data_IF_969172532456
#
_entry.id   IF_969172532456
#
_cell.length_a   1.000
_cell.length_b   1.000
_cell.length_c   1.000
_cell.angle_alpha   90.00
_cell.angle_beta   90.00
_cell.angle_gamma   90.00
#
_symmetry.space_group_name_H-M   'P 1'
#
loop_
_entity.id
_entity.type
_entity.pdbx_description
1 polymer ?
#
# COMPACT_ATOMS: atom_id res chain seq x y z
N UNK A 1 35.74 55.94 28.77
CA UNK A 1 35.91 54.96 27.11
C UNK A 1 35.52 53.27 28.06
N UNK A 2 35.51 52.92 29.36
CA UNK A 2 35.05 51.56 29.73
C UNK A 2 33.91 51.60 29.29
N UNK A 3 32.65 52.24 29.33
CA UNK A 3 31.03 52.31 29.23
C UNK A 3 30.97 51.57 27.73
N UNK A 4 31.61 52.25 26.40
CA UNK A 4 31.36 51.85 25.20
C UNK A 4 31.94 50.45 24.93
N UNK A 5 33.03 50.33 25.28
CA UNK A 5 33.42 49.16 25.18
C UNK A 5 32.52 47.76 25.58
N UNK A 6 32.05 47.71 26.79
CA UNK A 6 31.05 46.67 27.69
C UNK A 6 29.56 46.49 26.44
N UNK A 7 29.27 47.85 26.16
CA UNK A 7 27.98 47.52 25.13
C UNK A 7 28.21 46.92 23.91
N UNK A 8 29.52 47.40 23.38
CA UNK A 8 29.92 46.88 22.20
C UNK A 8 29.95 45.37 22.24
N UNK A 9 30.96 45.12 23.29
CA UNK A 9 30.67 43.56 23.40
C UNK A 9 29.53 42.85 23.91
N UNK A 10 28.90 43.11 24.49
CA UNK A 10 27.30 42.78 24.66
C UNK A 10 26.22 42.60 23.44
N UNK A 11 26.62 43.69 22.64
CA UNK A 11 25.63 43.42 21.15
C UNK A 11 26.23 42.29 20.15
N UNK A 12 27.83 42.03 20.09
CA UNK A 12 28.36 41.01 19.04
C UNK A 12 27.71 39.78 20.30
N UNK A 13 27.98 39.67 21.72
CA UNK A 13 27.67 38.44 22.75
C UNK A 13 26.24 37.34 22.03
N UNK A 14 25.04 39.00 21.77
CA UNK A 14 23.86 38.60 21.63
C UNK A 14 23.41 38.38 20.08
N UNK A 15 23.91 38.82 19.19
CA UNK A 15 24.19 38.29 17.71
C UNK A 15 25.05 37.31 18.04
N UNK A 16 25.55 36.75 18.67
CA UNK A 16 26.55 35.49 17.99
C UNK A 16 25.51 33.97 18.70
N UNK A 17 25.16 34.23 20.29
CA UNK A 17 23.70 33.91 20.57
C UNK A 17 22.63 33.31 19.42
N UNK A 18 21.78 34.40 19.08
CA UNK A 18 21.10 34.61 18.10
C UNK A 18 21.17 33.89 16.71
N UNK A 19 22.35 34.31 16.43
CA UNK A 19 23.15 32.87 15.18
C UNK A 19 23.51 31.30 15.54
N UNK A 20 23.55 31.32 16.57
CA UNK A 20 23.84 29.86 17.09
C UNK A 20 22.48 29.48 17.16
N UNK A 21 21.38 29.92 17.79
CA UNK A 21 20.26 29.79 18.26
C UNK A 21 19.15 29.47 16.69
N UNK A 22 19.42 30.29 15.79
CA UNK A 22 18.81 30.32 14.48
C UNK A 22 19.47 29.08 13.73
N UNK A 23 20.89 28.99 13.80
CA UNK A 23 21.40 28.27 13.00
C UNK A 23 21.17 26.48 13.60
N UNK A 24 20.99 26.68 15.29
CA UNK A 24 20.11 25.02 15.91
C UNK A 24 19.08 25.13 15.77
N UNK A 25 17.79 26.09 15.24
CA UNK A 25 16.55 25.74 14.61
C UNK A 25 16.57 25.25 13.14
N UNK A 26 17.78 26.01 12.82
CA UNK A 26 17.34 25.21 11.36
C UNK A 26 18.14 23.78 10.75
N UNK A 27 18.53 23.73 11.48
CA UNK A 27 19.61 22.07 11.93
C UNK A 27 18.27 21.10 12.71
N UNK A 28 17.78 21.48 13.64
CA UNK A 28 16.55 20.87 13.84
C UNK A 28 15.62 20.70 12.99
N UNK A 29 15.02 21.74 12.37
CA UNK A 29 13.94 21.79 11.14
C UNK A 29 14.43 20.97 10.09
N UNK A 30 16.03 20.76 9.49
CA UNK A 30 16.37 19.80 9.40
C UNK A 30 16.20 18.43 8.81
N UNK A 31 16.66 18.04 10.19
CA UNK A 31 16.56 16.77 10.79
C UNK A 31 14.97 16.47 11.29
N UNK A 32 14.06 17.07 11.53
CA UNK A 32 12.83 16.94 11.76
C UNK A 32 12.12 16.83 10.48
N UNK A 33 12.52 17.45 9.16
CA UNK A 33 11.80 17.09 7.83
C UNK A 33 11.80 15.41 7.22
N UNK A 34 10.41 15.49 6.74
CA UNK A 34 10.62 14.25 6.17
C UNK A 34 11.04 14.43 4.70
N UNK A 35 11.93 13.78 4.34
CA UNK A 35 12.68 13.29 3.40
C UNK A 35 11.89 13.50 1.88
N UNK A 36 12.05 14.05 0.84
CA UNK A 36 11.13 13.36 -0.11
C UNK A 36 11.08 12.58 -0.51
N UNK A 37 9.73 12.21 -1.48
CA UNK A 37 9.67 10.25 -2.27
C UNK A 37 10.77 10.35 -3.35
N UNK A 38 11.34 9.11 -3.88
CA UNK A 38 12.22 8.92 -4.47
C UNK A 38 11.81 7.57 -5.52
N UNK A 39 11.92 8.41 -6.92
CA UNK A 39 11.21 7.35 -7.56
C UNK A 39 12.70 6.21 -7.91
N UNK A 40 12.11 4.94 -7.97
CA UNK A 40 13.65 3.90 -8.13
C UNK A 40 12.94 2.80 -9.00
N UNK A 41 14.34 2.34 -9.51
CA UNK A 41 14.01 1.21 -10.42
C UNK A 41 14.52 -0.19 -9.48
N UNK A 42 13.85 -1.17 -8.90
CA UNK A 42 14.14 -2.24 -7.89
C UNK A 42 14.48 -3.43 -8.48
N UNK A 43 15.57 -3.92 -8.82
CA UNK A 43 15.91 -5.13 -9.67
C UNK A 43 14.40 -6.68 -8.59
N UNK A 44 14.11 -6.86 -9.88
CA UNK A 44 13.44 -8.32 -9.44
C UNK A 44 13.70 -9.13 -10.44
N UNK A 45 12.88 -10.52 -10.06
CA UNK A 45 13.01 -11.45 -11.06
C UNK A 45 13.22 -11.56 -12.60
N UNK A 46 11.83 -11.26 -12.98
CA UNK A 46 11.80 -10.64 -14.32
C UNK A 46 12.20 -9.77 -14.83
N UNK A 47 11.76 -8.71 -14.26
CA UNK A 47 13.11 -7.39 -14.57
C UNK A 47 12.77 -6.21 -13.68
N UNK A 48 13.17 -4.91 -13.80
CA UNK A 48 13.01 -4.13 -12.69
C UNK A 48 11.88 -3.45 -12.50
N UNK A 49 11.21 -3.22 -11.56
CA UNK A 49 10.17 -2.67 -10.65
C UNK A 49 10.22 -1.40 -10.27
N UNK A 50 9.44 -0.97 -10.87
CA UNK A 50 9.25 0.75 -10.78
C UNK A 50 8.59 0.99 -9.33
N UNK A 51 9.22 1.71 -8.72
CA UNK A 51 8.46 2.06 -6.84
C UNK A 51 9.00 3.50 -6.53
N UNK A 52 8.03 4.15 -5.68
CA UNK A 52 8.51 5.31 -4.95
C UNK A 52 8.75 5.01 -3.61
N UNK A 53 9.85 5.00 -3.23
CA UNK A 53 10.27 4.91 -1.95
C UNK A 53 9.77 6.67 -0.69
N UNK A 54 9.53 6.45 0.38
CA UNK A 54 9.10 7.18 1.13
C UNK A 54 9.80 7.27 2.51
N UNK A 55 10.68 7.95 2.71
CA UNK A 55 12.00 7.67 3.94
C UNK A 55 10.99 8.75 5.34
N UNK A 56 10.90 7.96 6.30
CA UNK A 56 10.80 8.39 7.39
C UNK A 56 12.13 9.84 7.86
N UNK A 57 11.39 11.07 8.43
CA UNK A 57 12.50 11.72 9.12
C UNK A 57 13.88 11.54 9.77
N UNK A 58 15.16 12.23 9.87
CA UNK A 58 16.29 11.55 10.29
C UNK A 58 15.88 10.92 11.86
N UNK A 59 15.20 11.99 12.89
CA UNK A 59 14.71 11.76 14.19
C UNK A 59 14.10 10.54 14.41
N UNK A 60 13.27 10.02 13.48
CA UNK A 60 12.20 9.15 13.61
C UNK A 60 12.81 7.60 13.47
N UNK A 61 14.26 7.76 13.04
CA UNK A 61 15.27 6.74 12.99
C UNK A 61 15.68 5.88 14.55
N UNK A 62 15.35 6.12 15.32
CA UNK A 62 15.62 5.76 16.59
C UNK A 62 15.74 4.21 16.74
N UNK A 63 15.84 3.53 16.32
CA UNK A 63 15.76 2.11 16.11
C UNK A 63 15.64 1.13 15.45
N UNK A 64 14.72 0.29 14.76
CA UNK A 64 14.29 -0.82 13.97
C UNK A 64 13.39 0.29 12.58
N UNK A 65 13.51 0.48 11.57
CA UNK A 65 12.36 1.35 11.00
C UNK A 65 11.51 0.22 10.37
N UNK A 66 10.15 0.01 10.70
CA UNK A 66 9.13 -0.24 10.12
C UNK A 66 9.06 0.19 8.42
N UNK A 67 8.82 -0.90 7.67
CA UNK A 67 8.12 -0.77 6.61
C UNK A 67 6.93 -0.99 6.28
N UNK A 68 6.00 -0.16 5.48
CA UNK A 68 4.89 -0.62 4.24
C UNK A 68 4.85 -0.60 3.24
N UNK A 69 5.05 -2.18 2.32
CA UNK A 69 4.11 -1.93 1.41
C UNK A 69 3.33 -1.66 0.47
N UNK A 70 2.73 -1.03 -0.24
CA UNK A 70 1.76 -0.56 -0.80
C UNK A 70 1.35 -1.08 -2.32
N UNK A 71 0.66 -2.41 -2.06
CA UNK A 71 -0.10 -2.82 -3.49
C UNK A 71 -1.42 -2.26 -4.18
N UNK A 72 -1.32 -2.27 -5.45
CA UNK A 72 -2.51 -1.57 -6.08
C UNK A 72 -3.23 -2.38 -6.55
N UNK A 73 -4.74 -2.28 -7.19
CA UNK A 73 -5.33 -3.15 -7.78
C UNK A 73 -4.92 -3.43 -9.27
N UNK A 74 -6.53 -3.68 -10.11
CA UNK A 74 -6.07 -4.18 -11.53
C UNK A 74 -6.07 -3.20 -12.06
N UNK A 75 -4.96 -3.15 -12.98
CA UNK A 75 -4.91 -1.68 -14.28
C UNK A 75 -4.20 -1.12 -13.30
N UNK A 76 -4.25 -0.80 -12.06
CA UNK A 76 -3.33 0.40 -11.34
C UNK A 76 -2.03 0.73 -11.76
N UNK A 77 -1.87 1.75 -10.31
CA UNK A 77 -0.08 2.13 -10.13
C UNK A 77 -0.05 2.11 -9.32
N UNK A 78 1.34 2.79 -9.27
CA UNK A 78 1.65 2.87 -7.76
C UNK A 78 1.67 4.29 -7.16
N UNK A 79 0.76 4.78 -7.45
CA UNK A 79 -0.46 6.06 -7.35
C UNK A 79 -1.31 5.67 -6.53
N UNK A 80 -2.24 4.48 -6.69
CA UNK A 80 -3.01 4.19 -5.92
C UNK A 80 -4.40 4.98 -6.22
N UNK A 81 -4.72 5.21 -7.31
CA UNK A 81 -5.55 6.27 -7.38
C UNK A 81 -5.94 7.40 -6.81
N UNK A 82 -4.48 7.90 -6.06
CA UNK A 82 -4.52 8.99 -5.78
C UNK A 82 -4.35 8.55 -4.10
N UNK A 83 -4.40 8.14 -3.78
CA UNK A 83 -4.31 7.62 -2.00
C UNK A 83 -2.90 7.35 -1.24
N UNK A 84 -2.01 6.91 -2.37
CA UNK A 84 -0.96 6.21 -1.76
C UNK A 84 -0.34 7.00 -1.45
N UNK A 85 0.05 8.59 -1.99
CA UNK A 85 0.94 9.62 -2.23
C UNK A 85 0.82 9.88 -0.67
N UNK A 86 -0.41 10.58 -0.38
CA UNK A 86 -0.78 11.04 1.24
C UNK A 86 -0.62 10.20 2.12
N UNK A 87 -0.80 8.76 2.17
CA UNK A 87 -1.10 7.52 3.47
C UNK A 87 0.56 7.65 3.71
N UNK A 88 1.54 7.36 2.34
CA UNK A 88 2.84 7.28 2.54
C UNK A 88 3.52 8.16 3.53
N UNK A 89 3.01 9.94 3.15
CA UNK A 89 3.14 10.92 3.69
C UNK A 89 2.96 10.79 5.61
N UNK A 90 1.68 10.65 5.40
CA UNK A 90 1.44 10.27 7.05
C UNK A 90 2.10 9.47 7.63
N UNK A 91 2.36 8.36 7.27
CA UNK A 91 3.00 6.76 7.91
C UNK A 91 5.10 7.13 7.94
N UNK A 92 5.37 8.45 7.05
CA UNK A 92 6.74 8.84 7.39
C UNK A 92 6.30 9.82 8.32
N UNK A 93 5.81 10.08 8.66
CA UNK A 93 5.43 11.09 9.79
C UNK A 93 5.81 10.58 11.16
N UNK A 94 4.97 9.18 10.97
CA UNK A 94 5.00 8.45 12.01
C UNK A 94 6.17 7.57 12.29
N UNK A 95 7.24 7.96 11.36
CA UNK A 95 8.65 6.75 11.55
C UNK A 95 8.54 5.76 11.26
N UNK A 96 7.67 5.50 9.99
CA UNK A 96 7.32 4.48 9.12
C UNK A 96 8.10 4.38 7.73
N UNK A 97 8.76 3.85 7.20
CA UNK A 97 9.14 4.15 5.98
C UNK A 97 8.11 3.16 5.17
N UNK A 98 7.80 3.54 3.33
CA UNK A 98 6.65 2.95 2.81
C UNK A 98 8.02 2.77 1.51
N UNK A 99 7.19 2.16 0.68
CA UNK A 99 7.22 1.42 -0.48
C UNK A 99 6.26 1.37 -1.47
N UNK A 100 5.97 1.96 -2.75
CA UNK A 100 4.93 1.23 -3.47
C UNK A 100 5.53 1.09 -5.20
N UNK A 101 5.37 0.33 -5.23
CA UNK A 101 5.48 -0.33 -6.05
C UNK A 101 4.47 -0.15 -7.75
N UNK A 102 4.63 -0.92 -8.88
CA UNK A 102 4.05 -1.20 -10.02
C UNK A 102 4.42 -2.68 -10.65
N UNK A 103 3.31 -3.27 -10.46
CA UNK A 103 3.17 -4.96 -10.66
C UNK A 103 3.38 -4.98 -12.46
N UNK A 104 3.53 -5.66 -12.82
CA UNK A 104 4.21 -6.33 -14.10
C UNK A 104 2.83 -5.43 -15.20
N UNK A 105 2.94 -5.10 -16.21
CA UNK A 105 2.16 -4.35 -17.16
C UNK A 105 1.39 -3.25 -16.67
N UNK A 106 1.59 -2.54 -15.49
CA UNK A 106 1.13 -1.58 -15.00
C UNK A 106 1.87 -0.64 -14.44
N UNK A 107 1.15 0.60 -14.33
CA UNK A 107 1.91 2.46 -14.13
C UNK A 107 3.23 2.23 -15.58
N UNK A 108 4.36 2.44 -14.66
CA UNK A 108 5.95 2.36 -15.39
C UNK A 108 6.59 1.18 -15.68
N UNK A 109 5.93 -0.31 -15.45
CA UNK A 109 6.27 -1.13 -15.83
C UNK A 109 6.61 -1.62 -16.84
N UNK A 110 7.88 -2.74 -17.10
CA UNK A 110 8.44 -2.72 -19.02
C UNK A 110 7.52 -4.10 -18.94
N UNK A 111 7.26 -4.95 -18.17
CA UNK A 111 7.20 -6.54 -18.19
C UNK A 111 5.11 -6.29 -18.96
N UNK A 112 5.55 -7.17 -20.00
CA UNK A 112 4.14 -7.60 -20.24
C UNK A 112 2.94 -7.97 -19.14
N UNK A 113 1.10 -7.35 -19.87
CA UNK A 113 0.21 -7.85 -18.73
C UNK A 113 -0.09 -9.03 -18.50
N UNK A 114 0.28 -9.52 -19.57
CA UNK A 114 0.26 -11.49 -19.10
C UNK A 114 0.92 -11.59 -17.64
N UNK A 115 1.57 -11.24 -17.34
CA UNK A 115 2.82 -11.86 -16.14
C UNK A 115 2.27 -10.85 -14.68
N UNK A 116 1.36 -10.35 -14.74
CA UNK A 116 0.10 -9.97 -14.09
C UNK A 116 -0.10 -11.58 -13.35
N UNK A 117 0.23 -12.08 -12.42
CA UNK A 117 -0.12 -12.79 -11.66
C UNK A 117 0.20 -12.77 -10.18
N UNK A 118 -0.63 -13.90 -9.17
CA UNK A 118 -0.34 -13.66 -7.87
C UNK A 118 0.94 -14.13 -7.36
N UNK A 119 1.17 -15.23 -8.04
CA UNK A 119 3.00 -15.44 -7.96
C UNK A 119 3.97 -14.49 -7.79
N UNK A 120 3.70 -13.84 -9.24
CA UNK A 120 4.91 -12.63 -9.72
C UNK A 120 4.54 -11.63 -8.76
N UNK A 121 3.38 -10.85 -8.54
CA UNK A 121 3.53 -10.24 -7.52
C UNK A 121 3.78 -10.32 -6.64
N UNK A 122 3.69 -11.76 -5.38
CA UNK A 122 4.08 -11.72 -4.17
C UNK A 122 5.54 -12.21 -4.65
N UNK A 123 6.64 -12.37 -5.11
CA UNK A 123 8.11 -12.87 -5.60
C UNK A 123 8.61 -10.72 -5.71
N UNK A 124 7.44 -9.99 -6.70
CA UNK A 124 8.05 -8.55 -7.04
C UNK A 124 7.94 -7.47 -4.90
N UNK A 125 7.14 -7.77 -4.48
CA UNK A 125 6.50 -7.85 -2.87
C UNK A 125 8.28 -8.51 -2.58
N UNK A 126 8.15 -9.53 -2.08
CA UNK A 126 9.40 -10.42 -2.15
C UNK A 126 11.07 -9.11 -2.17
N UNK A 127 11.12 -9.02 -3.55
CA UNK A 127 12.64 -8.30 -3.85
C UNK A 127 11.78 -7.05 -3.09
N UNK A 128 11.17 -6.37 -3.48
CA UNK A 128 10.50 -5.33 -2.80
C UNK A 128 11.33 -4.72 -1.38
N UNK A 129 10.55 -5.81 -0.16
CA UNK A 129 11.39 -5.95 0.92
C UNK A 129 13.44 -6.15 0.89
N UNK A 130 13.45 -7.27 0.43
CA UNK A 130 14.79 -7.29 0.02
C UNK A 130 15.43 -6.22 -0.18
N UNK A 131 15.21 -5.72 -0.90
CA UNK A 131 16.02 -4.62 -1.44
C UNK A 131 16.05 -2.81 -0.68
N UNK A 132 14.50 -2.94 0.04
CA UNK A 132 14.28 -2.18 1.02
C UNK A 132 15.34 -2.12 2.64
N UNK A 133 15.11 -3.09 2.93
CA UNK A 133 16.14 -3.54 3.74
C UNK A 133 18.62 -3.50 3.55
N UNK A 134 18.48 -3.86 2.28
CA UNK A 134 20.04 -3.92 1.48
C UNK A 134 20.36 -2.27 1.55
N UNK A 135 19.41 -1.64 0.82
CA UNK A 135 20.06 -0.16 0.28
C UNK A 135 19.53 0.56 1.24
N UNK A 136 18.40 0.73 2.08
CA UNK A 136 18.31 1.61 3.34
C UNK A 136 18.00 1.46 4.46
N UNK A 137 18.84 -0.10 4.97
CA UNK A 137 18.61 -0.37 6.08
C UNK A 137 17.42 -0.58 7.00
N UNK A 138 16.56 -0.78 6.02
CA UNK A 138 14.99 -0.98 7.37
C UNK A 138 15.17 -2.10 7.45
N UNK A 139 14.95 -2.58 9.04
CA UNK A 139 15.16 -3.79 9.43
C UNK A 139 13.78 -4.09 10.13
N UNK A 140 12.94 -3.18 10.56
CA UNK A 140 11.86 -3.76 11.17
C UNK A 140 10.39 -4.22 10.76
N UNK A 141 9.75 -4.50 11.38
CA UNK A 141 8.13 -4.93 10.93
C UNK A 141 8.19 -5.04 10.25
N UNK A 142 7.32 -5.63 9.01
CA UNK A 142 6.61 -5.40 7.66
C UNK A 142 5.45 -5.26 7.92
N UNK A 143 4.53 -4.13 7.14
CA UNK A 143 3.03 -4.31 7.10
C UNK A 143 2.50 -4.00 5.24
N UNK A 144 1.76 -4.84 5.22
CA UNK A 144 1.05 -4.67 3.69
C UNK A 144 0.00 -3.87 3.58
N UNK A 145 -0.11 -3.20 2.53
CA UNK A 145 -1.23 -1.91 2.20
C UNK A 145 -1.92 -2.69 0.58
N UNK A 146 -3.25 -3.23 0.70
CA UNK A 146 -3.73 -4.20 -0.60
C UNK A 146 -4.92 -3.42 -0.74
N UNK A 147 -5.08 -1.97 -2.23
CA UNK A 147 -5.93 -2.31 -2.60
C UNK A 147 -6.64 -2.99 -3.62
N UNK A 148 -8.35 -3.35 -3.78
CA UNK A 148 -8.39 -4.10 -4.31
C UNK A 148 -7.89 -5.44 -4.94
N UNK A 149 -7.31 -5.70 -6.44
CA UNK A 149 -6.41 -7.22 -6.12
C UNK A 149 -5.32 -7.80 -5.45
N UNK A 150 -4.63 -5.86 -4.79
CA UNK A 150 -3.34 -5.51 -4.15
C UNK A 150 -3.95 -5.91 -2.53
N UNK A 151 -5.16 -6.08 -2.50
CA UNK A 151 -5.81 -6.70 -1.30
C UNK A 151 -5.69 -7.97 -1.34
N UNK A 152 -6.25 -8.86 -2.60
CA UNK A 152 -6.18 -9.93 -2.42
C UNK A 152 -4.92 -10.58 -2.55
N UNK A 153 -3.90 -10.03 -3.30
CA UNK A 153 -2.51 -10.19 -2.82
C UNK A 153 -2.13 -10.15 -1.27
N UNK A 154 -2.24 -9.24 -0.74
CA UNK A 154 -1.98 -9.23 0.91
C UNK A 154 -2.62 -10.04 1.72
N UNK A 155 -3.61 -10.48 1.28
CA UNK A 155 -4.15 -11.39 2.06
C UNK A 155 -3.49 -13.09 1.71
N UNK A 156 -3.14 -13.13 0.50
CA UNK A 156 -2.40 -14.18 -0.07
C UNK A 156 -1.16 -14.54 0.36
N UNK A 157 -0.13 -13.68 0.63
CA UNK A 157 0.75 -13.50 0.58
C UNK A 157 1.91 -13.83 1.65
N UNK A 158 0.68 -14.53 3.03
CA UNK A 158 1.58 -14.99 4.47
C UNK A 158 2.17 -16.55 3.59
N UNK A 159 0.91 -17.20 2.46
CA UNK A 159 1.13 -18.07 2.04
C UNK A 159 1.94 -18.07 0.74
N UNK A 160 1.68 -16.88 0.16
CA UNK A 160 2.62 -16.87 -1.45
C UNK A 160 4.24 -16.18 -1.28
N UNK A 161 4.46 -15.37 0.29
CA UNK A 161 5.91 -14.51 -0.28
C UNK A 161 6.69 -15.32 0.90
N UNK A 162 7.82 -15.02 0.58
CA UNK A 162 8.96 -15.51 1.60
C UNK A 162 10.16 -14.65 2.51
N UNK A 163 8.75 -13.19 2.47
CA UNK A 163 9.38 -11.94 3.90
C UNK A 163 8.35 -12.40 4.67
N UNK A 164 8.53 -12.24 5.93
CA UNK A 164 7.29 -12.11 6.77
C UNK A 164 7.22 -10.76 7.18
N UNK A 165 5.57 -10.69 7.11
CA UNK A 165 4.58 -9.60 7.43
C UNK A 165 3.89 -9.44 8.85
N UNK A 166 4.22 -8.86 9.77
CA UNK A 166 3.50 -8.53 10.72
C UNK A 166 1.97 -7.85 10.84
N UNK A 167 1.40 -7.06 9.65
CA UNK A 167 -0.02 -6.33 9.69
C UNK A 167 -0.38 -6.42 8.37
N UNK A 168 -1.51 -6.40 7.95
CA UNK A 168 -2.03 -6.55 6.81
C UNK A 168 -3.30 -5.26 6.91
N UNK A 169 -3.52 -4.01 5.88
CA UNK A 169 -4.50 -3.33 5.64
C UNK A 169 -5.11 -3.51 4.33
N UNK A 170 -6.27 -4.05 4.46
CA UNK A 170 -6.57 -4.30 2.97
C UNK A 170 -8.12 -4.03 2.77
N UNK A 171 -8.14 -2.40 1.35
CA UNK A 171 -9.09 -1.37 1.05
C UNK A 171 -9.33 -2.24 -0.22
N UNK A 172 -10.95 -2.61 0.23
CA UNK A 172 -11.63 -3.32 -0.64
C UNK A 172 -11.19 -4.74 -1.34
N UNK A 173 -10.63 -5.26 -0.62
CA UNK A 173 -10.11 -6.46 -1.63
C UNK A 173 -10.52 -7.23 -2.21
N UNK A 174 -10.37 -7.80 -3.40
CA UNK A 174 -11.00 -8.60 -4.07
C UNK A 174 -11.20 -10.01 -3.79
N UNK A 175 -11.57 -10.21 -2.70
CA UNK A 175 -11.32 -11.81 -1.92
C UNK A 175 -12.73 -12.82 -2.31
N UNK A 176 -13.02 -12.47 -3.79
CA UNK A 176 -13.79 -14.03 -3.79
C UNK A 176 -13.40 -15.46 -4.27
N UNK A 177 -14.11 -15.94 -4.58
CA UNK A 177 -12.79 -17.55 -4.12
C UNK A 177 -13.82 -18.32 -5.86
N UNK A 178 -12.90 -19.22 -6.28
CA UNK A 178 -12.92 -20.04 -7.40
C UNK A 178 -13.03 -18.64 -8.80
N UNK A 179 -14.57 -18.79 -9.63
CA UNK A 179 -14.49 -17.92 -10.61
C UNK A 179 -15.33 -16.71 -9.95
N UNK A 180 -15.54 -16.62 -8.74
CA UNK A 180 -16.35 -15.51 -7.96
C UNK A 180 -14.78 -14.66 -7.88
N UNK A 181 -14.11 -14.99 -7.57
CA UNK A 181 -12.55 -14.01 -7.87
C UNK A 181 -12.34 -13.49 -9.09
N UNK A 182 -13.13 -13.68 -10.28
CA UNK A 182 -12.45 -13.23 -11.19
C UNK A 182 -14.22 -12.42 -11.67
N UNK A 183 -14.99 -11.77 -10.61
CA UNK A 183 -16.30 -11.17 -10.91
C UNK A 183 -15.96 -9.65 -10.79
N UNK A 184 -14.39 -8.83 -11.01
CA UNK A 184 -14.44 -7.89 -11.43
C UNK A 184 -14.04 -7.43 -12.49
N UNK A 185 -13.91 -8.75 -13.59
CA UNK A 185 -13.75 -8.77 -14.91
C UNK A 185 -15.43 -8.24 -15.78
N UNK A 186 -16.60 -8.78 -15.22
CA UNK A 186 -17.79 -8.35 -15.87
C UNK A 186 -18.47 -8.80 -14.52
N UNK A 187 -18.95 -7.66 -13.32
CA UNK A 187 -19.31 -7.74 -12.32
C UNK A 187 -20.97 -7.95 -12.89
N UNK A 188 -22.00 -7.18 -14.06
CA UNK A 188 -23.12 -7.26 -14.66
C UNK A 188 -23.65 -8.71 -15.16
N UNK A 189 -22.26 -8.90 -15.96
CA UNK A 189 -22.68 -10.34 -16.78
C UNK A 189 -21.73 -11.34 -16.22
N UNK A 190 -21.91 -12.04 -15.77
CA UNK A 190 -21.03 -13.42 -15.31
C UNK A 190 -20.49 -14.23 -16.19
N UNK A 191 -21.32 -14.74 -17.35
CA UNK A 191 -21.30 -15.29 -18.27
C UNK A 191 -19.97 -15.14 -19.27
N UNK A 192 -19.93 -13.04 -19.50
CA UNK A 192 -18.45 -12.88 -20.12
C UNK A 192 -17.03 -13.41 -19.17
N UNK A 193 -17.46 -13.55 -17.93
CA UNK A 193 -16.35 -13.66 -17.29
C UNK A 193 -15.95 -15.51 -17.00
N UNK A 194 -16.91 -16.28 -16.98
CA UNK A 194 -16.92 -17.53 -18.15
C UNK A 194 -16.15 -17.32 -18.62
N UNK A 195 -16.88 -17.14 -19.93
CA UNK A 195 -15.85 -16.84 -21.39
C UNK A 195 -14.69 -16.52 -21.89
N UNK A 196 -14.00 -15.10 -20.70
CA UNK A 196 -12.82 -14.41 -20.87
C UNK A 196 -11.74 -15.49 -20.18
N UNK A 197 -12.62 -16.57 -19.21
CA UNK A 197 -11.34 -17.27 -18.01
C UNK A 197 -10.94 -18.57 -18.93
N UNK A 198 -12.60 -18.99 -19.55
CA UNK A 198 -12.34 -20.53 -20.44
C UNK A 198 -11.20 -20.09 -22.03
N UNK A 199 -11.36 -18.50 -22.54
CA UNK A 199 -10.45 -18.35 -23.59
C UNK A 199 -9.17 -17.96 -23.27
N UNK A 200 -9.00 -17.49 -22.13
CA UNK A 200 -7.23 -17.69 -21.58
C UNK A 200 -6.52 -19.03 -21.61
N UNK A 201 -7.37 -19.82 -20.77
CA UNK A 201 -7.21 -21.20 -20.55
C UNK A 201 -7.04 -22.17 -21.55
N UNK A 202 -7.98 -21.84 -22.75
CA UNK A 202 -7.46 -22.49 -23.81
C UNK A 202 -6.45 -21.98 -24.94
N UNK A 203 -6.33 -20.50 -24.72
CA UNK A 203 -5.40 -19.90 -25.53
C UNK A 203 -4.22 -19.40 -25.05
N UNK A 204 -4.02 -19.70 -24.01
CA UNK A 204 -2.75 -19.40 -22.55
C UNK A 204 -3.14 -17.49 -22.61
N UNK A 205 -4.18 -17.10 -23.14
CA UNK A 205 -4.42 -15.65 -22.80
C UNK A 205 -5.82 -15.12 -23.01
N UNK A 206 -5.91 -14.21 -22.53
CA UNK A 206 -7.41 -13.36 -23.27
C UNK A 206 -7.49 -12.13 -22.75
N UNK A 207 -8.30 -11.19 -23.72
CA UNK A 207 -8.60 -10.04 -23.69
C UNK A 207 -9.71 -9.35 -22.75
N UNK A 208 -9.76 -8.55 -21.88
CA UNK A 208 -10.23 -8.09 -21.03
C UNK A 208 -11.41 -6.83 -21.72
N UNK A 209 -12.65 -6.48 -20.91
CA UNK A 209 -13.01 -5.33 -21.15
C UNK A 209 -12.25 -3.72 -20.60
N UNK A 210 -10.73 -3.77 -20.17
CA UNK A 210 -9.97 -3.17 -19.25
C UNK A 210 -8.98 -2.50 -20.54
N UNK A 211 -8.74 -3.69 -21.35
CA UNK A 211 -7.70 -3.39 -22.53
C UNK A 211 -6.73 -3.89 -22.31
N UNK A 212 -6.86 -4.71 -21.23
CA UNK A 212 -5.33 -5.94 -21.01
C UNK A 212 -5.35 -6.91 -21.48
N UNK A 213 -4.40 -8.03 -21.41
CA UNK A 213 -4.69 -9.57 -21.89
C UNK A 213 -4.07 -9.93 -20.30
N UNK A 214 -4.91 -10.91 -19.90
CA UNK A 214 -4.37 -12.17 -18.61
C UNK A 214 -4.09 -13.11 -19.36
N UNK A 215 -3.44 -13.54 -18.27
CA UNK A 215 -2.70 -14.81 -18.82
C UNK A 215 -3.65 -16.20 -18.44
N UNK A 216 -3.84 -17.39 -18.49
CA UNK A 216 -4.28 -18.81 -18.36
C UNK A 216 -3.74 -18.89 -16.69
N UNK A 217 -2.42 -18.58 -16.63
CA UNK A 217 -1.87 -18.71 -15.12
C UNK A 217 -2.60 -17.78 -13.96
N UNK A 218 -2.33 -16.70 -14.70
CA UNK A 218 -3.63 -15.65 -13.78
C UNK A 218 -4.97 -15.93 -13.43
N UNK A 219 -6.20 -16.70 -14.24
CA UNK A 219 -7.18 -17.19 -14.09
C UNK A 219 -7.23 -18.85 -12.82
N UNK A 220 -5.72 -19.40 -13.42
CA UNK A 220 -5.88 -20.38 -12.52
C UNK A 220 -5.55 -20.45 -11.27
N UNK A 221 -4.52 -19.57 -10.87
CA UNK A 221 -4.56 -18.74 -9.70
C UNK A 221 -5.13 -18.09 -8.68
N UNK A 222 -6.18 -17.12 -9.48
CA UNK A 222 -7.28 -17.03 -9.14
C UNK A 222 -8.80 -17.51 -8.59
N UNK A 223 -8.24 -18.97 -9.33
CA UNK A 223 -9.79 -19.80 -9.14
C UNK A 223 -9.21 -20.92 -7.96
N UNK A 224 -7.73 -21.54 -7.87
CA UNK A 224 -7.55 -22.31 -6.90
C UNK A 224 -7.28 -21.54 -5.63
N UNK A 225 -7.10 -19.88 -5.34
CA UNK A 225 -6.46 -19.43 -4.36
C UNK A 225 -8.11 -18.83 -3.66
N UNK A 226 -7.41 -19.53 -2.21
CA UNK A 226 -9.13 -19.07 -1.00
C UNK A 226 -8.60 -17.82 -0.05
N UNK A 227 -8.74 -16.57 -0.35
CA UNK A 227 -7.71 -15.01 0.53
C UNK A 227 -8.41 -15.15 1.79
N UNK A 228 -9.66 -15.45 1.91
CA UNK A 228 -10.45 -15.78 3.30
C UNK A 228 -9.71 -16.77 4.05
N UNK A 229 -9.72 -17.95 3.43
CA UNK A 229 -8.56 -19.38 4.14
C UNK A 229 -7.50 -18.72 4.63
N UNK A 230 -6.66 -17.75 3.99
CA UNK A 230 -5.36 -17.77 4.01
C UNK A 230 -5.48 -16.57 5.24
N UNK A 231 -6.17 -15.77 5.01
CA UNK A 231 -6.62 -14.61 6.76
C UNK A 231 -6.90 -15.40 7.19
N UNK A 232 -7.60 -16.49 7.86
CA UNK A 232 -7.91 -17.45 8.81
C UNK A 232 -6.27 -18.18 9.38
N UNK A 233 -5.74 -18.69 8.13
CA UNK A 233 -4.53 -19.28 8.40
C UNK A 233 -3.49 -18.69 9.42
N UNK A 234 -3.21 -17.07 8.66
CA UNK A 234 -1.83 -16.26 9.19
C UNK A 234 -2.06 -16.01 10.33
N UNK A 235 -2.99 -15.44 11.52
CA UNK A 235 -2.56 -15.07 12.38
C UNK A 235 -2.51 -13.76 12.90
N UNK A 236 -2.45 -12.69 11.69
CA UNK A 236 -1.68 -11.73 11.47
C UNK A 236 -2.71 -10.81 11.70
N UNK A 237 -2.40 -9.88 12.59
CA UNK A 237 -3.30 -8.51 12.80
C UNK A 237 -3.98 -7.97 11.91
N UNK A 238 -5.50 -7.34 11.41
CA UNK A 238 -5.86 -7.08 9.71
C UNK A 238 -6.66 -6.02 9.89
N UNK A 239 -6.42 -4.68 9.15
CA UNK A 239 -7.68 -4.11 8.94
C UNK A 239 -8.35 -3.99 7.66
N UNK A 240 -10.04 -4.11 7.99
CA UNK A 240 -10.04 -4.19 5.95
C UNK A 240 -11.38 -2.88 6.03
N UNK A 241 -11.45 -2.46 4.89
CA UNK A 241 -12.33 -1.59 4.74
C UNK A 241 -13.10 -1.61 2.91
N UNK A 242 -14.40 -1.62 3.31
CA UNK A 242 -14.97 -1.44 2.03
C UNK A 242 -15.80 -0.30 1.77
N UNK A 243 -16.12 0.28 0.70
CA UNK A 243 -16.81 1.68 0.78
C UNK A 243 -17.81 0.70 0.14
N UNK A 244 -19.09 2.17 0.58
CA UNK A 244 -20.61 1.71 0.06
C UNK A 244 -21.21 1.68 -1.27
N UNK A 245 -20.71 2.23 -2.04
CA UNK A 245 -21.22 2.17 -3.36
C UNK A 245 -20.19 1.69 -4.26
N UNK A 246 -19.33 0.55 -3.69
CA UNK A 246 -18.68 -0.41 -4.73
C UNK A 246 -19.28 -0.99 -5.81
N UNK A 247 -19.24 -1.03 -7.08
CA UNK A 247 -19.86 -1.68 -8.31
C UNK A 247 -18.54 -2.41 -8.72
N UNK A 248 -17.77 -3.09 -8.24
CA UNK A 248 -16.90 -3.26 -8.94
C UNK A 248 -17.09 -4.97 -8.04
N UNK A 249 -17.25 -5.38 -6.68
CA UNK A 249 -17.18 -6.36 -6.60
C UNK A 249 -18.38 -6.84 -5.53
N UNK A 250 -18.77 -7.95 -5.38
CA UNK A 250 -20.39 -8.20 -5.45
C UNK A 250 -20.36 -8.42 -3.83
N UNK A 251 -21.51 -8.08 -3.26
CA UNK A 251 -22.16 -8.03 -1.98
C UNK A 251 -21.42 -9.24 -0.96
N UNK A 252 -21.98 -10.68 -1.77
CA UNK A 252 -21.27 -11.95 -1.34
C UNK A 252 -19.64 -11.57 -0.78
N UNK A 253 -18.82 -11.04 -2.14
CA UNK A 253 -17.42 -11.49 -1.69
C UNK A 253 -16.97 -10.44 -0.09
N UNK A 254 -17.87 -9.23 -0.55
CA UNK A 254 -17.52 -8.25 0.48
C UNK A 254 -17.60 -8.84 1.99
N UNK A 255 -19.53 -9.15 1.73
CA UNK A 255 -19.83 -9.95 3.30
C UNK A 255 -18.77 -11.36 3.80
N UNK A 256 -18.44 -12.20 2.80
CA UNK A 256 -17.55 -13.09 2.99
C UNK A 256 -16.08 -12.86 3.79
N UNK A 257 -15.35 -11.75 3.46
CA UNK A 257 -14.07 -11.22 3.74
C UNK A 257 -14.88 -10.10 5.26
N UNK A 258 -15.68 -9.39 5.39
CA UNK A 258 -15.92 -9.24 6.82
C UNK A 258 -16.02 -10.24 7.92
N UNK A 259 -16.91 -11.13 7.35
CA UNK A 259 -17.24 -12.18 8.37
C UNK A 259 -15.79 -12.72 8.73
N UNK A 260 -14.74 -13.14 7.67
CA UNK A 260 -13.84 -13.71 7.64
C UNK A 260 -13.02 -12.99 8.81
N UNK A 261 -12.48 -11.42 8.67
CA UNK A 261 -11.66 -10.74 9.62
C UNK A 261 -12.31 -10.46 10.75
N UNK A 262 -13.67 -10.08 10.73
CA UNK A 262 -14.20 -10.28 12.67
C UNK A 262 -14.35 -11.35 12.62
N UNK A 263 -13.86 -12.27 12.56
CA UNK A 263 -14.04 -13.78 13.33
C UNK A 263 -12.14 -13.65 14.07
N UNK A 264 -10.99 -13.09 12.92
CA UNK A 264 -9.60 -12.78 13.90
C UNK A 264 -9.21 -12.16 15.02
N UNK A 265 -8.77 -12.71 15.97
CA UNK A 265 -8.18 -12.17 17.43
C UNK A 265 -8.05 -10.91 16.81
N UNK A 266 -7.01 -10.71 15.90
CA UNK A 266 -7.26 -8.94 15.72
C UNK A 266 -7.53 -8.18 14.19
N UNK A 267 -8.57 -8.55 14.34
CA UNK A 267 -9.57 -8.09 13.25
C UNK A 267 -10.39 -7.18 13.06
N UNK A 268 -10.23 -5.75 12.74
CA UNK A 268 -10.72 -4.29 12.55
C UNK A 268 -11.59 -4.45 11.09
N UNK A 269 -12.64 -4.24 11.28
CA UNK A 269 -13.39 -3.60 10.46
C UNK A 269 -14.12 -2.59 9.98
N UNK A 270 -13.68 -1.65 8.83
CA UNK A 270 -14.19 -0.24 9.46
C UNK A 270 -15.06 0.41 7.74
N UNK A 271 -16.33 -0.26 7.61
CA UNK A 271 -16.82 0.30 6.40
C UNK A 271 -17.83 1.59 6.36
N UNK A 272 -18.84 1.83 8.00
CA UNK A 272 -19.28 2.94 8.11
C UNK A 272 -18.87 4.26 7.34
N UNK A 273 -17.28 4.70 7.60
CA UNK A 273 -16.85 5.71 7.05
C UNK A 273 -16.97 6.03 5.68
N UNK A 274 -16.74 4.69 4.75
CA UNK A 274 -16.70 4.98 3.27
C UNK A 274 -17.82 4.78 2.78
N UNK A 275 -19.36 4.88 3.10
CA UNK A 275 -20.12 4.42 2.89
C UNK A 275 -21.04 5.40 1.51
N UNK A 276 -20.08 6.22 1.20
CA UNK A 276 -20.39 7.16 0.08
C UNK A 276 -18.99 6.89 -1.00
N UNK A 277 -17.96 6.42 -0.92
CA UNK A 277 -16.61 6.14 -1.72
C UNK A 277 -17.23 5.19 -2.82
N UNK A 278 -16.85 5.17 -3.67
CA UNK A 278 -16.88 4.31 -4.88
C UNK A 278 -15.45 3.22 -4.86
N UNK A 279 -15.62 1.91 -5.73
CA UNK A 279 -14.38 1.09 -5.74
C UNK A 279 -13.11 1.90 -4.80
N UNK A 280 -12.89 3.12 -5.66
CA UNK A 280 -11.32 3.74 -5.38
C UNK A 280 -11.75 4.46 -4.44
N UNK A 281 -12.87 4.65 -3.16
CA UNK A 281 -13.09 5.21 -2.39
C UNK A 281 -12.90 6.67 -2.63
N UNK A 282 -13.09 7.06 -4.06
CA UNK A 282 -13.45 8.42 -4.49
C UNK A 282 -15.00 8.72 -4.50
N UNK A 283 -15.19 10.23 -4.56
CA UNK A 283 -16.12 10.92 -4.74
C UNK A 283 -16.70 11.64 -5.93
N UNK A 284 -17.72 12.35 -6.19
CA UNK A 284 -17.82 13.38 -7.25
C UNK A 284 -18.11 14.88 -6.48
N UNK A 285 -18.21 14.59 -5.17
CA UNK A 285 -18.61 15.61 -4.43
C UNK A 285 -17.09 15.76 -3.93
N UNK A 286 -16.31 16.46 -4.43
CA UNK A 286 -14.44 17.13 -3.61
C UNK A 286 -14.88 17.22 -2.12
N UNK A 287 -15.52 17.41 -1.75
CA UNK A 287 -15.29 17.96 -0.28
C UNK A 287 -15.55 15.95 0.34
N UNK A 288 -16.68 15.54 -0.26
CA UNK A 288 -16.93 14.38 0.24
C UNK A 288 -15.21 13.42 -0.15
N UNK A 289 -15.04 13.47 -0.65
CA UNK A 289 -13.92 12.91 -2.34
C UNK A 289 -12.61 12.90 -0.95
N UNK A 290 -12.32 14.28 -0.68
CA UNK A 290 -11.23 14.68 0.38
C UNK A 290 -11.25 14.26 1.72
N UNK A 291 -12.59 13.82 2.41
CA UNK A 291 -12.78 13.59 3.55
C UNK A 291 -12.78 11.87 3.54
N UNK A 292 -12.89 10.99 2.78
CA UNK A 292 -13.01 9.67 1.94
C UNK A 292 -11.41 9.64 2.46
N UNK A 293 -10.68 10.52 1.52
CA UNK A 293 -9.09 9.88 1.34
C UNK A 293 -8.32 10.62 2.64
N UNK A 294 -8.96 11.38 3.28
CA UNK A 294 -8.59 11.36 4.90
C UNK A 294 -8.86 10.42 6.02
N UNK A 295 -10.12 10.17 5.94
CA UNK A 295 -10.49 8.83 6.74
C UNK A 295 -9.77 7.34 6.73
N UNK A 296 -9.39 7.43 5.06
CA UNK A 296 -8.34 6.33 4.89
C UNK A 296 -7.27 5.80 5.22
N UNK A 297 -6.36 7.38 4.79
CA UNK A 297 -5.28 7.62 5.44
C UNK A 297 -5.14 7.68 7.02
N UNK A 298 -6.08 8.16 7.34
CA UNK A 298 -6.00 8.05 9.28
C UNK A 298 -5.50 7.02 9.53
N UNK A 299 -6.87 6.19 10.01
CA UNK A 299 -7.40 4.59 10.28
C UNK A 299 -6.01 3.74 9.67
N UNK A 300 -5.83 3.80 8.22
CA UNK A 300 -4.55 2.96 7.47
C UNK A 300 -3.71 3.49 8.73
N UNK A 301 -3.16 4.31 8.90
CA UNK A 301 -1.67 5.01 9.50
C UNK A 301 -1.86 4.52 10.95
N UNK A 302 -2.60 4.81 11.65
CA UNK A 302 -3.44 4.63 13.24
C UNK A 302 -3.23 3.09 13.15
N UNK A 303 -3.89 1.83 12.51
CA UNK A 303 -3.88 1.05 12.40
C UNK A 303 -2.24 -0.05 12.90
N UNK A 304 -1.80 0.72 11.52
CA UNK A 304 -0.46 -0.08 10.66
C UNK A 304 0.78 0.85 12.24
N UNK A 305 0.88 1.82 12.25
CA UNK A 305 1.60 2.73 13.61
C UNK A 305 1.36 1.47 14.56
N UNK A 306 0.26 1.47 15.05
CA UNK A 306 0.30 0.91 16.40
C UNK A 306 0.83 -0.71 16.82
N UNK A 307 0.37 -1.51 15.37
CA UNK A 307 0.96 -2.92 14.99
C UNK A 307 2.48 -3.24 14.43
N UNK A 308 3.29 -2.06 14.50
CA UNK A 308 4.29 -2.05 13.59
C UNK A 308 5.45 -1.38 15.10
N UNK A 309 5.56 -0.48 15.61
CA UNK A 309 5.64 -0.12 16.61
C UNK A 309 6.31 -0.51 18.03
N UNK A 310 5.11 -1.64 18.05
CA UNK A 310 4.98 -1.86 19.56
C UNK A 310 5.52 -3.30 20.22
#
# INVERSE_FOLDING_TARGET
>A
MRRGRRRKAMIVLWGCVAALALCAAGALFLLLRTPQPQEVEIPGARGNIPATVQMPGKLARGGEVPLVVLCHGFTGSRLGDGHFEPLAAQLAEQGVATVRLDFAGCGASAEPYTAYTLTNMAADVDSVIAWMREEYGVDGPVGLVGHSMGGRLASLYPQLGTQAVAALALWSPANGTGLQGLEFLNIEDFSQVEAVAAEAEANGQAGTKWGVEISADFVRQMRESDPNAALRACGLPVLLTYSGQDAVLSEATMAGTVSTVQSLPGGTVETGLFAQGDHNYNNADAAVDAQLDADLCRITTEFLTAQLKN
#
